data_IF_718850911621
#
_entry.id   IF_718850911621
#
_cell.length_a   1.000
_cell.length_b   1.000
_cell.length_c   1.000
_cell.angle_alpha   90.00
_cell.angle_beta   90.00
_cell.angle_gamma   90.00
#
_symmetry.space_group_name_H-M   'P 1'
#
loop_
_entity.id
_entity.type
_entity.pdbx_description
1 polymer ?
#
# COMPACT_ATOMS: atom_id res chain seq x y z
N UNK A 1 -30.86 40.27 33.00
CA UNK A 1 -29.86 39.84 31.79
C UNK A 1 -29.77 38.98 31.23
N UNK A 2 -31.06 38.95 30.06
CA UNK A 2 -31.73 37.42 29.47
C UNK A 2 -30.74 37.27 28.36
N UNK A 3 -30.44 35.94 27.73
CA UNK A 3 -29.50 35.22 27.06
C UNK A 3 -30.44 35.40 26.10
N UNK A 4 -30.11 35.98 24.77
CA UNK A 4 -30.73 35.76 23.57
C UNK A 4 -30.05 34.96 22.54
N UNK A 5 -30.64 33.85 22.55
CA UNK A 5 -30.86 32.48 21.63
C UNK A 5 -31.13 33.59 19.81
N UNK A 6 -30.03 33.40 18.88
CA UNK A 6 -30.36 32.95 17.53
C UNK A 6 -29.98 32.38 16.53
N UNK A 7 -30.19 31.58 16.45
CA UNK A 7 -29.83 30.47 15.09
C UNK A 7 -29.40 30.67 14.05
N UNK A 8 -28.29 29.95 13.23
CA UNK A 8 -28.26 29.84 12.25
C UNK A 8 -27.87 28.27 11.72
N UNK A 9 -28.99 27.73 11.17
CA UNK A 9 -29.08 26.30 10.47
C UNK A 9 -28.12 26.43 9.66
N UNK A 10 -27.32 24.85 9.10
CA UNK A 10 -26.70 24.40 8.27
C UNK A 10 -27.26 22.69 8.43
N UNK A 11 -27.80 22.23 7.35
CA UNK A 11 -28.43 21.65 7.35
C UNK A 11 -27.55 20.13 6.57
N UNK A 12 -27.83 18.86 7.01
CA UNK A 12 -27.41 17.23 6.48
C UNK A 12 -26.09 16.99 6.76
N UNK A 13 -25.41 16.22 7.55
CA UNK A 13 -24.63 15.03 7.57
C UNK A 13 -25.11 13.66 8.17
N UNK A 14 -25.35 13.14 7.08
CA UNK A 14 -26.38 11.75 6.78
C UNK A 14 -25.80 10.89 8.36
N UNK A 15 -27.03 9.96 9.24
CA UNK A 15 -26.53 8.84 9.49
C UNK A 15 -27.01 7.72 8.57
N UNK A 16 -25.40 6.73 8.56
CA UNK A 16 -26.26 5.59 8.22
C UNK A 16 -25.13 5.23 7.70
N UNK A 17 -24.13 3.83 7.69
CA UNK A 17 -24.87 2.80 8.58
C UNK A 17 -23.69 1.53 9.13
N UNK A 18 -23.97 1.12 10.06
CA UNK A 18 -22.84 -0.16 9.95
C UNK A 18 -22.53 -1.28 9.30
N UNK A 19 -21.44 -1.51 8.51
CA UNK A 19 -21.44 -2.76 7.71
C UNK A 19 -21.25 -4.00 8.25
N UNK A 20 -22.14 -4.90 8.68
CA UNK A 20 -22.61 -5.78 8.68
C UNK A 20 -22.11 -6.70 7.65
N UNK A 21 -21.12 -7.39 8.19
CA UNK A 21 -20.48 -8.70 7.44
C UNK A 21 -21.69 -9.57 6.78
N UNK A 22 -21.79 -9.26 5.71
CA UNK A 22 -23.12 -9.75 5.01
C UNK A 22 -22.96 -10.98 4.28
N UNK A 23 -22.86 -12.40 4.34
CA UNK A 23 -22.37 -13.44 4.15
C UNK A 23 -22.54 -13.61 2.60
N UNK A 24 -22.04 -13.46 1.29
CA UNK A 24 -22.40 -13.39 0.22
C UNK A 24 -22.92 -14.90 -0.57
N UNK A 25 -23.78 -14.63 -0.81
CA UNK A 25 -24.21 -16.02 -1.51
C UNK A 25 -23.18 -16.89 -2.99
N UNK A 26 -23.28 -18.00 -2.86
CA UNK A 26 -21.96 -19.20 -3.84
C UNK A 26 -21.36 -18.43 -5.03
N UNK A 27 -22.92 -18.13 -6.24
CA UNK A 27 -22.54 -17.96 -7.38
C UNK A 27 -21.81 -16.72 -7.58
N UNK A 28 -21.30 -15.47 -6.64
CA UNK A 28 -20.42 -14.43 -7.20
C UNK A 28 -19.03 -15.09 -6.67
N UNK A 29 -18.27 -16.40 -6.64
CA UNK A 29 -16.63 -16.35 -5.86
C UNK A 29 -15.84 -16.23 -7.08
N UNK A 30 -14.76 -15.68 -6.48
CA UNK A 30 -13.80 -15.55 -8.01
C UNK A 30 -12.64 -16.55 -7.41
N UNK A 31 -12.19 -16.88 -8.64
CA UNK A 31 -10.72 -17.87 -8.28
C UNK A 31 -9.30 -17.06 -8.22
N UNK A 32 -8.31 -17.06 -7.50
CA UNK A 32 -7.29 -16.31 -7.91
C UNK A 32 -5.56 -17.25 -7.07
N UNK A 33 -4.69 -16.77 -7.57
CA UNK A 33 -3.36 -17.64 -6.97
C UNK A 33 -2.08 -16.36 -6.53
N UNK A 34 -2.23 -16.54 -5.25
CA UNK A 34 -1.47 -15.25 -4.73
C UNK A 34 0.03 -16.24 -4.24
N UNK A 35 0.74 -15.90 -4.31
CA UNK A 35 2.41 -16.52 -4.17
C UNK A 35 2.43 -17.56 -4.36
N UNK A 36 1.50 -19.09 -5.17
CA UNK A 36 1.43 -19.72 -5.54
C UNK A 36 0.03 -20.82 -4.63
N UNK A 37 -0.24 -19.80 -3.66
CA UNK A 37 -1.26 -20.38 -3.17
C UNK A 37 -2.80 -20.37 -3.57
N UNK A 38 -3.74 -20.91 -3.98
CA UNK A 38 -5.18 -20.67 -4.54
C UNK A 38 -5.82 -20.22 -3.65
N UNK A 39 -6.81 -19.18 -4.24
CA UNK A 39 -8.09 -18.71 -3.08
C UNK A 39 -9.05 -18.00 -3.95
N UNK A 40 -10.33 -18.41 -3.36
CA UNK A 40 -11.95 -18.27 -4.27
C UNK A 40 -12.31 -17.53 -2.89
N UNK A 41 -12.67 -15.92 -3.50
CA UNK A 41 -13.43 -14.55 -2.50
C UNK A 41 -14.31 -14.25 -3.14
N UNK A 42 -15.09 -13.48 -2.50
CA UNK A 42 -16.49 -12.93 -3.25
C UNK A 42 -16.07 -11.80 -4.05
N UNK A 43 -16.73 -11.37 -5.44
CA UNK A 43 -16.52 -10.87 -6.22
C UNK A 43 -16.63 -9.52 -5.79
N UNK A 44 -15.40 -8.28 -6.13
CA UNK A 44 -14.94 -7.20 -5.64
C UNK A 44 -14.59 -6.89 -4.34
N UNK A 45 -13.86 -8.55 -4.20
CA UNK A 45 -12.68 -7.77 -3.03
C UNK A 45 -11.94 -7.43 -3.78
N UNK A 46 -11.34 -6.89 -2.11
CA UNK A 46 -9.62 -6.26 -2.94
C UNK A 46 -8.28 -7.52 -2.72
N UNK A 47 -7.32 -7.25 -3.73
CA UNK A 47 -6.11 -8.37 -3.70
C UNK A 47 -5.97 -8.21 -2.22
N UNK A 48 -5.34 -6.93 -1.47
CA UNK A 48 -4.91 -7.23 -0.22
C UNK A 48 -5.62 -7.79 0.58
N UNK A 49 -6.81 -7.59 0.68
CA UNK A 49 -7.98 -8.81 1.48
C UNK A 49 -7.86 -9.91 1.51
N UNK A 50 -7.90 -10.39 0.04
CA UNK A 50 -7.82 -11.85 -0.52
C UNK A 50 -6.26 -12.00 0.43
N UNK A 51 -5.25 -11.68 0.22
CA UNK A 51 -4.21 -11.98 0.76
C UNK A 51 -4.29 -12.01 2.44
N UNK A 52 -4.52 -11.06 2.71
CA UNK A 52 -4.89 -11.25 4.65
C UNK A 52 -5.74 -12.49 4.72
N UNK A 53 -6.82 -12.87 3.89
CA UNK A 53 -7.36 -14.21 3.93
C UNK A 53 -6.34 -15.92 3.74
N UNK A 54 -4.94 -15.43 3.61
CA UNK A 54 -4.36 -16.66 3.49
C UNK A 54 -3.02 -16.21 4.34
N UNK A 55 -2.96 -15.79 5.31
CA UNK A 55 -2.05 -15.06 6.20
C UNK A 55 -0.77 -14.35 5.45
N UNK A 56 -1.02 -13.61 4.51
CA UNK A 56 0.02 -13.19 3.60
C UNK A 56 -0.19 -11.84 4.06
N UNK A 57 0.75 -11.12 5.78
CA UNK A 57 0.99 -9.87 5.27
C UNK A 57 1.49 -8.57 4.19
N UNK A 58 0.39 -8.06 3.31
CA UNK A 58 1.23 -7.32 2.41
C UNK A 58 1.40 -6.02 3.14
N UNK A 59 2.46 -5.21 3.38
CA UNK A 59 2.61 -4.12 3.77
C UNK A 59 2.04 -2.70 3.53
N UNK A 60 1.64 -2.27 4.54
CA UNK A 60 0.91 -1.34 4.24
C UNK A 60 0.46 0.26 5.38
N UNK A 61 0.16 1.14 4.46
CA UNK A 61 0.02 2.27 5.46
C UNK A 61 -1.08 3.62 5.45
N UNK A 62 -1.68 3.32 4.27
CA UNK A 62 -2.86 4.40 4.46
C UNK A 62 -4.02 3.65 3.54
N UNK A 63 -4.38 1.94 4.16
CA UNK A 63 -5.56 1.43 3.79
C UNK A 63 -5.44 0.59 5.20
N UNK A 64 -7.02 1.06 5.25
CA UNK A 64 -7.83 0.49 6.67
C UNK A 64 -9.32 -0.18 5.95
N UNK A 65 -9.85 -1.54 7.06
CA UNK A 65 -11.14 -2.06 6.52
C UNK A 65 -12.24 -1.39 6.64
N UNK A 66 -12.03 -0.02 7.29
CA UNK A 66 -13.07 0.56 7.60
C UNK A 66 -13.27 1.85 6.64
N UNK A 67 -12.44 2.29 6.00
CA UNK A 67 -12.41 3.33 5.05
C UNK A 67 -12.17 2.95 3.66
N UNK A 68 -12.78 3.79 2.74
CA UNK A 68 -12.01 3.65 1.57
C UNK A 68 -10.78 3.47 0.95
N UNK A 69 -10.46 2.29 0.18
CA UNK A 69 -8.96 2.47 -0.60
C UNK A 69 -8.88 3.48 -0.49
N UNK A 70 -8.27 4.44 -0.30
CA UNK A 70 -6.76 5.72 -1.06
C UNK A 70 -6.03 5.48 -2.10
N UNK A 71 -4.66 4.60 -2.19
CA UNK A 71 -3.69 3.72 -2.94
C UNK A 71 -2.29 5.39 -2.29
N UNK A 72 -2.72 6.36 -1.85
CA UNK A 72 -2.15 7.16 -1.45
C UNK A 72 -0.02 6.88 -1.12
N UNK A 73 -0.05 5.81 -0.10
CA UNK A 73 1.36 5.27 0.25
C UNK A 73 1.71 4.69 -0.80
N UNK A 74 1.37 3.41 -1.88
CA UNK A 74 1.94 2.98 -2.51
C UNK A 74 2.95 1.74 -2.11
N UNK A 75 2.97 1.43 -0.34
CA UNK A 75 3.71 0.25 0.17
C UNK A 75 3.22 -0.78 -0.24
N UNK A 76 1.93 -0.93 -0.68
CA UNK A 76 1.23 -2.48 -0.72
C UNK A 76 1.06 -2.57 -2.34
N UNK A 77 2.59 -2.45 -2.98
CA UNK A 77 2.98 -2.73 -4.09
C UNK A 77 3.03 -4.19 -5.14
N UNK A 78 2.22 -4.73 -5.89
CA UNK A 78 2.72 -6.03 -6.03
C UNK A 78 2.84 -6.43 -7.58
N UNK A 79 3.49 -7.46 -7.56
CA UNK A 79 3.47 -8.19 -9.22
C UNK A 79 2.16 -8.25 -9.29
N UNK A 80 1.48 -8.43 -10.23
CA UNK A 80 0.56 -9.26 -11.00
C UNK A 80 0.67 -9.46 -12.81
N UNK A 81 0.52 -10.86 -12.87
CA UNK A 81 0.90 -11.53 -13.81
C UNK A 81 0.43 -10.84 -15.36
N UNK A 82 0.71 -10.63 -16.30
CA UNK A 82 0.35 -9.71 -17.82
C UNK A 82 0.26 -8.43 -17.77
N UNK A 83 0.48 -7.98 -16.21
CA UNK A 83 0.96 -6.12 -16.35
C UNK A 83 1.91 -6.26 -16.07
N UNK A 84 2.19 -4.63 -17.15
CA UNK A 84 3.72 -4.30 -17.10
C UNK A 84 4.35 -3.45 -15.89
N UNK A 85 3.34 -3.27 -14.95
CA UNK A 85 3.84 -2.21 -13.60
C UNK A 85 3.46 -2.97 -12.75
N UNK A 86 4.27 -2.94 -11.95
CA UNK A 86 3.77 -3.67 -10.31
C UNK A 86 2.33 -2.76 -10.10
N UNK A 87 1.22 -3.19 -9.21
CA UNK A 87 0.35 -2.47 -9.28
C UNK A 87 -0.07 -2.36 -7.33
N UNK A 88 -0.73 -1.45 -7.28
CA UNK A 88 -1.21 -1.65 -5.32
C UNK A 88 -2.24 -2.26 -5.27
N UNK A 89 -1.99 -3.17 -4.72
CA UNK A 89 -3.22 -4.27 -3.94
C UNK A 89 -4.51 -3.84 -3.22
N UNK A 90 -4.41 -2.85 -2.74
CA UNK A 90 -5.45 -1.92 -2.26
C UNK A 90 -6.20 -1.41 -2.54
N UNK A 91 -6.16 -0.93 -4.00
CA UNK A 91 -7.14 -0.29 -4.89
C UNK A 91 -7.35 -1.45 -6.26
N UNK A 92 -7.07 -2.54 -6.14
CA UNK A 92 -7.22 -3.65 -7.31
C UNK A 92 -8.25 -4.84 -6.78
N UNK A 93 -9.26 -5.18 -7.53
CA UNK A 93 -9.90 -6.07 -7.36
C UNK A 93 -9.74 -7.25 -8.03
N UNK A 94 -10.16 -8.40 -6.92
CA UNK A 94 -9.94 -9.62 -7.34
C UNK A 94 -10.53 -10.24 -8.99
N UNK A 95 -9.55 -10.41 -9.90
CA UNK A 95 -10.67 -11.10 -10.89
C UNK A 95 -10.29 -12.75 -11.17
N UNK A 96 -10.73 -13.27 -11.90
CA UNK A 96 -10.86 -15.05 -12.26
C UNK A 96 -9.42 -15.38 -12.81
N UNK A 97 -8.53 -16.15 -12.43
CA UNK A 97 -7.46 -16.48 -13.19
C UNK A 97 -6.19 -15.62 -12.91
N UNK A 98 -6.83 -14.74 -11.90
CA UNK A 98 -5.63 -13.38 -11.30
C UNK A 98 -4.57 -14.49 -10.64
N UNK A 99 -2.92 -13.97 -11.11
CA UNK A 99 -1.52 -14.52 -10.67
C UNK A 99 -1.44 -13.37 -10.02
N UNK A 100 -0.88 -13.29 -8.24
CA UNK A 100 -0.31 -11.80 -7.76
C UNK A 100 0.66 -12.64 -7.43
N UNK A 101 2.08 -12.12 -7.13
CA UNK A 101 3.46 -12.05 -6.44
C UNK A 101 2.91 -11.16 -5.73
N UNK A 102 3.62 -11.30 -4.16
CA UNK A 102 4.10 -10.52 -3.26
C UNK A 102 5.48 -10.44 -3.57
N UNK A 103 5.84 -9.14 -2.36
CA UNK A 103 7.08 -9.28 -1.97
C UNK A 103 8.11 -10.23 -1.38
N UNK A 104 7.03 -11.02 -1.12
CA UNK A 104 8.13 -12.48 -0.44
C UNK A 104 8.24 -13.60 -2.22
N UNK A 105 7.80 -13.33 -3.01
CA UNK A 105 8.33 -14.15 -3.85
C UNK A 105 8.21 -13.15 -5.39
N UNK A 106 8.13 -12.23 -5.40
CA UNK A 106 9.08 -11.41 -6.28
C UNK A 106 10.01 -10.41 -5.87
N UNK A 107 11.11 -10.00 -6.60
CA UNK A 107 11.81 -9.25 -6.50
C UNK A 107 11.48 -7.82 -6.71
N UNK A 108 10.64 -7.86 -8.10
CA UNK A 108 10.38 -6.76 -8.44
C UNK A 108 9.18 -5.60 -7.79
N UNK A 109 8.42 -6.44 -7.02
CA UNK A 109 7.46 -6.02 -5.44
C UNK A 109 8.24 -6.09 -4.57
N UNK A 110 9.33 -6.61 -4.38
CA UNK A 110 10.40 -6.26 -3.30
C UNK A 110 10.97 -4.96 -3.13
N UNK A 111 11.73 -4.87 -4.71
CA UNK A 111 12.42 -3.92 -4.84
C UNK A 111 11.63 -2.12 -5.09
N UNK A 112 10.55 -2.66 -5.46
CA UNK A 112 9.58 -1.67 -5.19
C UNK A 112 9.20 -0.92 -3.80
N UNK A 113 8.77 -1.93 -2.95
CA UNK A 113 8.23 -1.47 -1.99
C UNK A 113 9.38 -0.77 -0.63
N UNK A 114 10.90 -1.12 -1.40
CA UNK A 114 12.22 -0.63 -1.04
C UNK A 114 11.91 0.59 -1.51
N UNK A 115 12.14 1.09 -2.72
CA UNK A 115 11.98 2.42 -3.09
C UNK A 115 10.76 3.14 -2.65
N UNK A 116 9.47 2.88 -2.58
CA UNK A 116 8.74 3.29 -1.98
C UNK A 116 9.24 4.06 -0.36
N UNK A 117 9.58 3.30 0.45
CA UNK A 117 9.96 3.35 1.93
C UNK A 117 11.17 4.37 1.88
N UNK A 118 12.37 3.82 0.41
CA UNK A 118 13.31 5.11 0.94
C UNK A 118 12.69 6.30 0.49
N UNK A 119 11.85 6.94 -0.39
CA UNK A 119 10.88 7.73 -0.83
C UNK A 119 10.56 8.58 0.24
N UNK A 120 9.40 7.45 1.07
CA UNK A 120 8.81 8.32 2.24
C UNK A 120 9.68 8.70 3.27
N UNK A 121 11.08 8.43 3.18
CA UNK A 121 11.80 8.35 4.40
C UNK A 121 12.95 9.94 4.22
N UNK A 122 12.76 10.04 2.78
CA UNK A 122 13.73 11.02 2.37
C UNK A 122 13.35 12.65 2.88
N UNK A 123 12.40 12.76 3.64
CA UNK A 123 11.54 13.82 4.21
C UNK A 123 10.89 13.76 5.12
N UNK A 124 11.27 12.22 6.03
CA UNK A 124 10.39 12.29 7.34
C UNK A 124 11.87 12.20 8.05
N UNK A 125 11.45 13.55 9.28
CA UNK A 125 12.70 13.97 10.26
C UNK A 125 13.09 12.47 11.32
N UNK A 126 14.96 12.65 11.18
CA UNK A 126 15.57 11.67 12.08
C UNK A 126 14.96 11.67 13.71
N UNK A 127 13.62 11.98 14.07
CA UNK A 127 13.32 12.08 15.11
C UNK A 127 12.76 10.96 16.07
N UNK A 128 13.14 9.58 15.68
CA UNK A 128 12.70 8.67 16.13
C UNK A 128 13.12 8.63 17.45
N UNK A 129 14.30 9.23 18.19
CA UNK A 129 14.91 9.08 19.76
C UNK A 129 13.59 9.81 20.33
N UNK A 130 12.78 11.08 20.00
CA UNK A 130 12.16 11.66 20.75
C UNK A 130 10.71 11.59 20.06
N UNK A 131 10.43 10.61 19.12
CA UNK A 131 8.85 10.00 18.55
C UNK A 131 8.01 9.45 19.53
N UNK A 132 6.83 9.48 20.62
CA UNK A 132 6.43 8.97 20.77
C UNK A 132 6.31 7.13 20.46
N UNK A 133 6.30 7.36 19.68
CA UNK A 133 5.72 6.25 18.63
C UNK A 133 6.88 5.19 18.36
N UNK A 134 8.31 5.76 18.72
CA UNK A 134 9.44 5.05 18.23
C UNK A 134 9.70 3.70 18.18
N UNK A 135 9.49 2.88 19.30
CA UNK A 135 9.07 1.50 19.48
C UNK A 135 7.93 0.86 18.87
N UNK A 136 6.72 1.33 17.90
CA UNK A 136 5.62 0.51 17.60
C UNK A 136 5.56 1.57 16.19
N UNK A 137 5.94 2.36 16.00
CA UNK A 137 5.76 2.92 14.75
C UNK A 137 6.17 1.91 13.47
N UNK A 138 4.35 1.63 12.78
CA UNK A 138 5.08 1.02 11.84
C UNK A 138 5.85 1.34 10.34
N UNK A 139 5.88 2.57 10.31
CA UNK A 139 7.22 2.89 9.77
C UNK A 139 8.91 2.55 10.19
N UNK A 140 8.91 2.51 11.01
CA UNK A 140 10.31 1.90 11.54
C UNK A 140 10.12 0.59 12.05
N UNK A 141 9.61 -0.59 12.12
CA UNK A 141 9.18 -1.53 12.01
C UNK A 141 9.63 -2.05 10.74
N UNK A 142 8.90 -1.74 9.44
CA UNK A 142 8.89 -2.03 8.25
C UNK A 142 10.15 -1.74 7.58
N UNK A 143 10.74 -0.60 7.98
CA UNK A 143 11.80 -0.07 7.44
C UNK A 143 13.12 -0.90 8.21
N UNK A 144 13.29 -1.30 9.24
CA UNK A 144 14.06 -2.11 9.94
C UNK A 144 13.85 -3.28 8.98
N UNK A 145 12.59 -3.79 8.81
CA UNK A 145 12.56 -5.02 8.03
C UNK A 145 13.29 -5.78 6.48
N UNK A 146 12.75 -4.06 5.96
CA UNK A 146 13.16 -4.10 4.17
C UNK A 146 14.75 -3.39 4.52
N UNK A 147 15.32 -3.58 5.15
CA UNK A 147 16.45 -2.38 4.52
C UNK A 147 17.89 -3.13 4.94
N UNK A 148 18.14 -3.67 3.78
CA UNK A 148 19.69 -3.70 3.98
C UNK A 148 20.53 -2.28 4.03
N UNK A 149 21.57 -2.78 4.81
CA UNK A 149 23.11 -1.88 5.09
C UNK A 149 23.68 -1.36 3.70
N UNK A 150 23.00 -0.74 2.66
CA UNK A 150 23.44 0.22 1.58
C UNK A 150 24.01 1.06 1.77
N UNK A 151 25.13 0.99 1.27
CA UNK A 151 26.25 2.39 1.52
C UNK A 151 25.84 3.40 0.62
N UNK A 152 25.71 4.51 1.42
CA UNK A 152 25.16 5.82 0.47
C UNK A 152 25.76 5.99 -0.73
N UNK A 153 26.92 5.75 -0.80
CA UNK A 153 28.08 5.44 -2.56
C UNK A 153 27.18 4.69 -3.27
N UNK A 154 26.83 3.50 -2.95
CA UNK A 154 26.22 2.38 -4.08
C UNK A 154 24.42 2.81 -4.21
N UNK A 155 23.84 4.14 -3.58
CA UNK A 155 22.79 4.74 -3.47
C UNK A 155 23.02 5.80 -4.57
N UNK A 156 23.73 7.13 -4.47
CA UNK A 156 24.25 8.11 -5.41
C UNK A 156 24.35 7.73 -6.49
N UNK A 157 25.40 6.49 -7.05
CA UNK A 157 25.63 5.86 -7.94
C UNK A 157 24.26 5.34 -8.94
N UNK A 158 23.39 4.48 -8.17
CA UNK A 158 22.29 4.06 -8.84
C UNK A 158 21.51 5.53 -9.03
N UNK A 159 21.35 6.80 -8.74
CA UNK A 159 20.76 7.99 -8.82
C UNK A 159 21.35 8.30 -9.87
N UNK A 160 22.19 8.46 -10.06
CA UNK A 160 23.59 8.88 -11.45
C UNK A 160 23.02 7.86 -12.56
N UNK A 161 23.12 6.62 -12.49
CA UNK A 161 22.63 5.95 -13.61
C UNK A 161 21.16 6.08 -14.16
N UNK A 162 20.21 6.23 -13.00
CA UNK A 162 18.54 6.69 -13.12
C UNK A 162 18.46 7.70 -14.34
N UNK A 163 19.46 8.45 -13.41
CA UNK A 163 19.46 10.30 -14.10
C UNK A 163 19.69 9.97 -15.47
N UNK A 164 20.57 9.22 -15.84
CA UNK A 164 21.45 8.84 -17.26
C UNK A 164 20.23 8.31 -18.04
N UNK A 165 19.37 7.57 -17.77
CA UNK A 165 18.44 6.62 -18.77
C UNK A 165 17.10 7.38 -18.63
N UNK A 166 16.63 8.39 -18.06
CA UNK A 166 15.53 9.42 -17.78
C UNK A 166 16.23 10.57 -18.85
N UNK A 167 17.31 10.49 -18.84
CA UNK A 167 18.11 12.11 -20.03
C UNK A 167 19.06 11.77 -20.59
N UNK A 168 18.46 10.83 -22.47
CA UNK A 168 19.78 10.26 -22.74
C UNK A 168 21.08 11.46 -23.54
N UNK A 169 20.50 12.66 -23.31
CA UNK A 169 21.44 14.07 -24.03
C UNK A 169 21.63 14.69 -22.85
N UNK A 170 21.41 14.68 -21.79
CA UNK A 170 22.07 15.55 -20.64
C UNK A 170 23.60 16.00 -20.23
N UNK A 171 23.86 14.84 -21.49
CA UNK A 171 25.87 14.87 -20.75
C UNK A 171 26.24 15.92 -22.23
N UNK A 172 26.25 16.87 -21.52
CA UNK A 172 27.22 17.82 -22.14
C UNK A 172 28.13 19.15 -21.21
N UNK A 173 29.36 19.94 -21.72
CA UNK A 173 29.80 19.42 -23.00
C UNK A 173 31.57 19.11 -22.33
#
# INVERSE_FOLDING_TARGET
>A
MTVQQSDSGSAAGRRSSGGGEAAVPPEDLVSLTIDGAGISVPKGTLVIRAAEQLGIEIPRFCDHPLLDPAGACRQCIVEVEGQRKPMASCTITCTDGMVVKTQLSSPVAEKAQKGVMELLLINHPLDCPVCDKGGECPCRTRRCRTARPTPLRRQEAHLREARRDLHPGAAGP
#
